data_IF_524406637149
#
_entry.id   IF_524406637149
#
_cell.length_a   1.000
_cell.length_b   1.000
_cell.length_c   1.000
_cell.angle_alpha   90.00
_cell.angle_beta   90.00
_cell.angle_gamma   90.00
#
_symmetry.space_group_name_H-M   'P 1'
#
loop_
_entity.id
_entity.type
_entity.pdbx_description
1 polymer ?
#
# COMPACT_ATOMS: atom_id res chain seq x y z
N UNK A 1 -20.37 7.98 5.57
CA UNK A 1 -18.20 7.86 5.55
C UNK A 1 -18.10 6.87 4.35
N UNK A 2 -18.37 5.55 4.47
CA UNK A 2 -18.24 4.58 3.68
C UNK A 2 -18.84 4.56 2.01
N UNK A 3 -19.80 4.87 1.95
CA UNK A 3 -20.41 5.06 0.71
C UNK A 3 -19.36 6.44 -0.07
N UNK A 4 -18.67 7.51 0.42
CA UNK A 4 -17.88 8.55 -0.05
C UNK A 4 -16.43 7.62 -0.38
N UNK A 5 -15.93 6.93 0.56
CA UNK A 5 -14.86 5.94 0.37
C UNK A 5 -15.08 4.88 -0.85
N UNK A 6 -15.93 4.61 -1.26
CA UNK A 6 -16.44 3.33 -2.25
C UNK A 6 -16.49 4.28 -3.61
N UNK A 7 -17.12 5.47 -3.54
CA UNK A 7 -16.79 6.43 -4.88
C UNK A 7 -15.49 6.90 -5.32
N UNK A 8 -15.32 7.35 -4.50
CA UNK A 8 -13.52 7.83 -4.51
C UNK A 8 -12.36 6.53 -4.97
N UNK A 9 -12.76 5.38 -4.77
CA UNK A 9 -12.13 4.15 -4.96
C UNK A 9 -12.63 3.62 -6.01
N UNK A 10 -13.97 3.96 -6.90
CA UNK A 10 -14.49 3.70 -8.18
C UNK A 10 -13.59 4.91 -9.29
N UNK A 11 -13.83 6.22 -8.45
CA UNK A 11 -13.24 7.14 -9.42
C UNK A 11 -11.47 6.92 -9.54
N UNK A 12 -10.96 6.46 -8.49
CA UNK A 12 -9.38 6.12 -8.64
C UNK A 12 -9.12 5.00 -9.86
N UNK A 13 -10.05 4.21 -9.15
CA UNK A 13 -9.86 2.96 -10.72
C UNK A 13 -10.33 3.51 -11.95
N UNK A 14 -10.88 4.28 -12.00
CA UNK A 14 -11.28 4.83 -13.27
C UNK A 14 -10.23 5.68 -14.06
N UNK A 15 -9.57 6.42 -12.87
CA UNK A 15 -8.56 7.44 -13.36
C UNK A 15 -6.98 6.16 -13.62
N UNK A 16 -6.52 5.23 -12.80
CA UNK A 16 -6.06 4.68 -13.30
C UNK A 16 -5.96 3.74 -14.59
N UNK A 17 -7.38 3.23 -14.80
CA UNK A 17 -7.53 2.35 -16.48
C UNK A 17 -7.58 3.51 -17.56
N UNK A 18 -7.63 4.73 -17.05
CA UNK A 18 -7.41 5.73 -18.22
C UNK A 18 -6.08 6.27 -18.36
N UNK A 19 -5.06 6.38 -17.13
CA UNK A 19 -4.01 6.82 -17.45
C UNK A 19 -3.26 5.01 -17.74
N UNK A 20 -3.70 3.88 -18.20
CA UNK A 20 -2.81 2.57 -18.31
C UNK A 20 -3.35 2.92 -19.83
N UNK A 21 -4.95 3.44 -20.46
CA UNK A 21 -5.00 3.59 -21.53
C UNK A 21 -4.46 4.78 -22.29
N UNK A 22 -3.90 5.64 -21.99
CA UNK A 22 -3.22 6.97 -22.40
C UNK A 22 -2.07 7.05 -22.69
N UNK A 23 -1.40 5.78 -21.84
CA UNK A 23 0.03 5.45 -22.19
C UNK A 23 0.52 4.63 -23.07
N UNK A 24 -0.58 4.06 -23.58
CA UNK A 24 -0.73 3.15 -24.89
C UNK A 24 -0.50 4.12 -25.99
N UNK A 25 -1.09 5.30 -25.97
CA UNK A 25 -1.05 6.20 -27.25
C UNK A 25 0.47 6.85 -27.05
N UNK A 26 1.46 6.71 -25.85
CA UNK A 26 2.74 7.25 -25.73
C UNK A 26 4.19 6.32 -26.87
N UNK A 27 4.88 6.81 -27.57
CA UNK A 27 5.92 6.14 -27.95
C UNK A 27 6.99 5.33 -26.54
N UNK A 28 6.79 3.86 -27.04
CA UNK A 28 7.99 3.33 -25.94
C UNK A 28 9.27 3.53 -26.40
N UNK A 29 10.27 3.53 -25.59
CA UNK A 29 11.90 3.58 -25.92
C UNK A 29 11.99 1.98 -27.04
N UNK A 30 12.43 2.36 -27.72
CA UNK A 30 12.91 1.26 -28.50
C UNK A 30 13.68 0.45 -27.77
N UNK A 31 14.40 0.66 -26.41
CA UNK A 31 15.38 0.14 -25.71
C UNK A 31 14.24 -0.81 -24.84
N UNK A 32 12.77 -0.44 -24.82
CA UNK A 32 11.81 -1.67 -23.65
C UNK A 32 10.87 -2.07 -24.72
N UNK A 33 11.47 -2.35 -25.88
CA UNK A 33 9.96 -2.58 -27.23
C UNK A 33 10.04 -4.29 -26.84
N UNK A 34 10.76 -5.17 -26.33
CA UNK A 34 10.09 -6.85 -25.80
C UNK A 34 9.48 -6.63 -25.11
N UNK A 35 9.51 -5.72 -23.78
CA UNK A 35 8.22 -5.77 -22.57
C UNK A 35 8.16 -4.33 -22.76
N UNK A 36 7.37 -4.08 -23.87
CA UNK A 36 6.22 -2.66 -23.85
C UNK A 36 4.92 -2.50 -22.48
N UNK A 37 4.38 -3.22 -22.47
CA UNK A 37 3.10 -3.72 -21.37
C UNK A 37 3.35 -3.66 -20.43
N UNK A 38 4.64 -4.76 -19.54
CA UNK A 38 5.54 -4.61 -18.76
C UNK A 38 5.88 -3.13 -18.21
N UNK A 39 6.60 -2.55 -19.01
CA UNK A 39 6.98 -1.12 -18.97
C UNK A 39 6.52 -0.25 -18.47
N UNK A 40 4.96 -0.16 -19.46
CA UNK A 40 3.74 0.41 -19.45
C UNK A 40 3.40 1.01 -17.58
N UNK A 41 2.99 -0.48 -17.16
CA UNK A 41 2.72 -0.51 -16.21
C UNK A 41 3.31 -0.24 -14.74
N UNK A 42 5.08 -0.61 -14.63
CA UNK A 42 6.08 -0.22 -14.13
C UNK A 42 5.41 1.01 -13.58
N UNK A 43 5.74 1.72 -15.30
CA UNK A 43 5.38 3.25 -15.05
C UNK A 43 4.16 4.09 -14.47
N UNK A 44 2.69 3.47 -14.94
CA UNK A 44 1.71 3.39 -13.73
C UNK A 44 2.01 3.22 -12.55
N UNK A 45 2.56 1.94 -11.47
CA UNK A 45 3.28 1.62 -10.49
C UNK A 45 3.69 2.66 -10.19
N UNK A 46 4.78 3.33 -10.44
CA UNK A 46 6.13 4.08 -10.24
C UNK A 46 4.87 5.51 -9.76
N UNK A 47 3.90 5.83 -10.68
CA UNK A 47 3.18 7.12 -10.16
C UNK A 47 2.29 7.08 -9.28
N UNK A 48 1.58 5.60 -9.12
CA UNK A 48 1.10 5.53 -7.80
C UNK A 48 1.70 5.65 -6.58
N UNK A 49 3.21 4.68 -6.37
CA UNK A 49 4.26 4.69 -5.46
C UNK A 49 4.36 5.62 -4.92
N UNK A 50 5.11 7.16 -6.20
CA UNK A 50 5.42 8.11 -5.84
C UNK A 50 4.03 8.90 -5.09
N UNK A 51 3.02 9.13 -5.87
CA UNK A 51 2.13 9.84 -5.30
C UNK A 51 1.48 9.65 -3.67
N UNK A 52 1.10 7.99 -3.44
CA UNK A 52 0.39 7.72 -2.08
C UNK A 52 1.20 7.50 -1.01
N UNK A 53 2.68 7.03 -1.42
CA UNK A 53 4.23 6.79 -0.64
C UNK A 53 4.50 7.99 -0.26
N UNK A 54 4.49 9.46 -0.99
CA UNK A 54 4.93 10.75 -0.44
C UNK A 54 4.03 11.43 0.21
N UNK A 55 2.39 11.04 -0.10
CA UNK A 55 1.46 11.51 0.87
C UNK A 55 1.12 10.95 2.66
N UNK A 56 1.64 9.71 1.85
CA UNK A 56 1.36 9.05 3.42
C UNK A 56 2.75 9.44 4.58
N UNK A 57 3.61 9.72 3.94
CA UNK A 57 4.71 10.13 4.85
C UNK A 57 4.10 11.59 5.05
N UNK A 58 4.01 13.19 4.20
CA UNK A 58 3.73 13.90 4.37
C UNK A 58 2.22 14.13 5.23
N UNK A 59 1.76 13.39 5.33
CA UNK A 59 0.73 12.90 5.82
C UNK A 59 0.57 12.49 7.69
N UNK A 60 1.59 11.70 7.84
CA UNK A 60 1.77 10.88 9.38
C UNK A 60 3.00 12.32 9.47
N UNK A 61 3.72 13.06 9.06
CA UNK A 61 4.62 13.89 9.34
C UNK A 61 3.55 15.03 9.99
N UNK A 62 2.56 15.59 9.09
CA UNK A 62 1.45 16.59 10.09
C UNK A 62 0.72 15.98 10.46
N UNK A 63 0.43 15.05 10.63
CA UNK A 63 -0.70 14.37 11.83
C UNK A 63 -0.19 13.35 12.16
N UNK A 64 0.64 13.10 13.36
CA UNK A 64 1.35 11.70 14.07
C UNK A 64 0.23 11.39 14.91
N UNK A 65 -0.91 11.66 15.20
CA UNK A 65 -1.97 11.11 15.71
C UNK A 65 -2.29 9.81 15.17
N UNK A 66 -2.46 9.90 13.73
CA UNK A 66 -2.42 8.47 13.28
C UNK A 66 -2.06 7.21 13.40
N UNK A 67 -0.31 7.81 13.71
CA UNK A 67 0.58 6.62 14.24
C UNK A 67 0.43 6.01 16.07
N UNK A 68 -0.34 7.12 16.69
CA UNK A 68 -0.26 6.89 18.16
C UNK A 68 -1.92 6.52 18.50
N UNK A 69 -2.90 6.67 17.75
CA UNK A 69 -4.05 5.91 17.58
C UNK A 69 -4.52 6.00 16.21
N UNK A 70 -4.06 4.62 15.82
CA UNK A 70 -3.97 4.13 14.38
C UNK A 70 -5.48 3.68 13.45
N UNK A 71 -6.52 3.47 15.37
CA UNK A 71 -7.67 2.82 15.33
C UNK A 71 -8.43 3.72 14.37
N UNK A 72 -8.70 4.67 15.64
CA UNK A 72 -9.90 6.23 15.20
C UNK A 72 -9.23 7.56 14.72
N UNK A 73 -8.02 7.54 15.31
CA UNK A 73 -7.14 8.85 14.82
C UNK A 73 -7.04 9.42 13.29
N UNK A 74 -8.00 9.54 12.82
CA UNK A 74 -7.64 10.14 11.21
C UNK A 74 -8.26 11.08 10.81
N UNK A 75 -7.55 11.92 9.72
CA UNK A 75 -8.65 13.09 9.25
C UNK A 75 -9.41 12.46 7.82
N UNK A 76 -10.01 12.86 7.25
CA UNK A 76 -10.96 12.45 6.54
C UNK A 76 -10.10 12.17 5.08
N UNK A 77 -9.09 13.11 4.61
CA UNK A 77 -8.05 12.86 3.93
C UNK A 77 -7.26 11.80 3.37
N UNK A 78 -7.03 11.50 4.85
CA UNK A 78 -6.35 9.94 5.30
C UNK A 78 -7.41 8.64 4.64
N UNK A 79 -8.90 8.41 4.57
CA UNK A 79 -9.39 7.81 4.04
C UNK A 79 -9.30 7.86 2.50
N UNK A 80 -9.16 8.77 2.09
CA UNK A 80 -9.23 9.40 0.79
C UNK A 80 -7.95 8.89 -0.05
N UNK A 81 -6.56 8.88 0.50
CA UNK A 81 -5.50 8.13 0.19
C UNK A 81 -5.60 6.40 -0.14
N UNK A 82 -6.05 6.19 1.24
CA UNK A 82 -6.76 4.82 1.23
C UNK A 82 -7.46 4.19 -0.01
N UNK A 83 -8.99 5.03 -0.45
CA UNK A 83 -9.50 4.40 -1.49
C UNK A 83 -8.69 5.16 -2.54
N UNK A 84 -7.91 5.98 -2.75
CA UNK A 84 -7.30 5.89 -4.01
C UNK A 84 -6.08 4.86 -4.22
N UNK A 85 -5.95 3.97 -3.39
CA UNK A 85 -4.60 2.83 -2.97
C UNK A 85 -5.37 1.98 -3.36
N UNK A 86 -6.41 1.54 -3.13
CA UNK A 86 -7.62 0.61 -3.44
C UNK A 86 -7.82 0.38 -5.14
N UNK A 87 -8.67 1.77 -5.51
CA UNK A 87 -8.70 1.85 -7.13
C UNK A 87 -7.81 1.43 -8.03
N UNK A 88 -6.20 2.12 -7.37
CA UNK A 88 -4.85 1.78 -8.24
C UNK A 88 -5.23 0.03 -7.93
N UNK A 89 -5.02 -0.64 -6.70
CA UNK A 89 -4.19 -2.05 -6.97
C UNK A 89 -5.72 -2.75 -7.52
N UNK A 90 -6.81 -2.36 -7.56
CA UNK A 90 -7.94 -3.21 -8.68
C UNK A 90 -7.61 -2.74 -10.04
N UNK A 91 -7.40 -1.57 -10.09
CA UNK A 91 -7.12 -1.30 -11.69
C UNK A 91 -5.70 -2.13 -12.17
N UNK A 92 -4.80 -2.43 -11.33
CA UNK A 92 -3.47 -2.79 -11.87
C UNK A 92 -3.38 -4.33 -11.45
N UNK A 93 -4.43 -4.77 -10.97
CA UNK A 93 -4.92 -6.34 -10.57
C UNK A 93 -5.86 -7.19 -11.93
N UNK A 94 -6.07 -6.03 -11.98
CA UNK A 94 -7.27 -6.45 -13.75
C UNK A 94 -5.95 -6.43 -14.71
N UNK A 95 -5.54 -5.16 -14.88
CA UNK A 95 -4.38 -5.39 -16.10
C UNK A 95 -3.53 -6.23 -15.77
N UNK A 96 -2.82 -6.83 -15.26
CA UNK A 96 -2.05 -7.89 -15.06
C UNK A 96 -3.11 -9.00 -15.22
N UNK A 97 -4.60 -8.93 -14.71
CA UNK A 97 -5.03 -10.24 -15.17
C UNK A 97 -5.44 -10.47 -17.06
N UNK A 98 -5.77 -8.98 -17.38
CA UNK A 98 -5.38 -9.38 -18.50
C UNK A 98 -4.56 -9.70 -20.08
N UNK A 99 -3.46 -9.13 -19.26
CA UNK A 99 -2.16 -8.62 -19.59
C UNK A 99 -1.29 -9.88 -19.89
N UNK A 100 -0.86 -10.62 -18.94
CA UNK A 100 -0.27 -11.52 -18.18
C UNK A 100 -0.68 -13.13 -17.96
N UNK A 101 0.19 -14.00 -18.39
CA UNK A 101 -1.11 -16.03 -17.71
C UNK A 101 -0.59 -15.89 -16.17
N UNK A 102 -1.76 -16.12 -15.71
CA UNK A 102 -2.20 -16.32 -13.98
C UNK A 102 -0.80 -16.68 -13.33
N UNK A 103 0.18 -18.10 -14.06
CA UNK A 103 1.22 -18.07 -13.52
C UNK A 103 2.12 -17.38 -13.37
N UNK A 104 2.01 -16.73 -14.23
CA UNK A 104 2.93 -15.50 -13.93
C UNK A 104 2.95 -14.00 -13.45
N UNK A 105 0.95 -14.05 -13.13
CA UNK A 105 0.75 -12.96 -12.51
C UNK A 105 0.46 -13.21 -10.95
N UNK A 106 0.18 -14.77 -10.46
CA UNK A 106 -0.06 -15.04 -8.86
C UNK A 106 0.53 -14.55 -7.97
N UNK A 107 1.88 -14.44 -7.92
CA UNK A 107 2.63 -14.18 -6.54
C UNK A 107 2.05 -12.47 -6.11
N UNK A 108 2.62 -11.72 -7.46
CA UNK A 108 2.19 -10.37 -7.46
C UNK A 108 0.13 -9.98 -7.44
N UNK A 109 -0.57 -10.82 -7.93
CA UNK A 109 -2.16 -11.03 -7.67
C UNK A 109 -2.41 -11.71 -6.33
N UNK A 110 -1.83 -12.50 -5.49
CA UNK A 110 -2.04 -12.71 -4.45
C UNK A 110 -1.60 -11.70 -3.07
N UNK A 111 -0.56 -10.86 -3.93
CA UNK A 111 -0.27 -10.06 -2.65
C UNK A 111 -1.61 -8.65 -2.64
N UNK A 112 -1.64 -8.22 -4.12
CA UNK A 112 -2.76 -7.40 -4.02
C UNK A 112 -4.05 -7.81 -3.55
N UNK A 113 -4.50 -8.63 -3.88
CA UNK A 113 -5.45 -9.67 -3.18
C UNK A 113 -5.55 -9.16 -1.67
N UNK A 114 -4.21 -9.19 -0.98
CA UNK A 114 -4.02 -9.04 0.66
C UNK A 114 -4.21 -7.83 0.44
N UNK A 115 -3.69 -6.87 -0.19
CA UNK A 115 -3.63 -5.19 0.61
C UNK A 115 -4.75 -5.07 0.03
N UNK A 116 -5.59 -5.06 -1.25
CA UNK A 116 -7.14 -4.82 -1.66
C UNK A 116 -7.78 -4.99 -0.33
N UNK A 117 -7.71 -6.43 0.46
CA UNK A 117 -8.68 -6.45 1.47
C UNK A 117 -8.90 -5.74 2.52
N UNK A 118 -7.42 -5.95 3.20
CA UNK A 118 -7.03 -4.59 4.35
C UNK A 118 -7.30 -3.48 3.82
N UNK A 119 -7.11 -2.87 2.70
CA UNK A 119 -7.67 -1.58 2.66
C UNK A 119 -9.03 -1.76 2.53
N UNK A 120 -9.36 -2.31 2.18
CA UNK A 120 -11.59 -2.37 2.09
C UNK A 120 -11.51 -2.53 3.13
N UNK A 121 -11.25 -2.91 3.92
CA UNK A 121 -11.60 -3.35 6.00
C UNK A 121 -11.63 -1.92 6.52
N UNK A 122 -10.62 -1.34 6.08
CA UNK A 122 -10.59 0.42 6.65
C UNK A 122 -11.74 1.08 5.87
N UNK A 123 -11.66 1.17 5.05
CA UNK A 123 -12.82 2.01 3.94
C UNK A 123 -14.15 1.49 4.50
N UNK A 124 -14.30 0.31 4.61
CA UNK A 124 -16.02 -0.12 5.06
C UNK A 124 -16.39 -0.09 6.47
N UNK A 125 -15.27 -0.05 7.78
CA UNK A 125 -15.23 0.02 9.12
C UNK A 125 -14.89 1.83 9.60
N UNK A 126 -14.46 1.96 8.53
CA UNK A 126 -13.37 3.36 8.84
C UNK A 126 -12.72 3.69 9.91
N UNK A 127 -12.28 2.56 10.70
CA UNK A 127 -11.02 2.42 11.82
C UNK A 127 -9.87 1.59 10.62
N UNK A 128 -8.99 1.51 11.24
CA UNK A 128 -7.59 1.42 11.01
C UNK A 128 -7.16 1.89 9.93
N UNK A 129 -7.63 3.24 9.46
CA UNK A 129 -6.74 4.33 8.78
C UNK A 129 -5.56 4.68 9.25
N UNK A 130 -5.14 4.76 9.85
CA UNK A 130 -3.72 4.80 10.71
C UNK A 130 -2.82 3.79 10.26
N UNK A 131 -3.52 3.09 10.96
CA UNK A 131 -2.27 1.65 10.17
C UNK A 131 -2.06 1.40 8.86
N UNK A 132 -3.02 1.68 7.81
CA UNK A 132 -3.18 2.02 6.59
C UNK A 132 -2.42 2.78 6.12
N UNK A 133 -2.63 3.95 6.43
CA UNK A 133 -1.29 5.01 5.82
C UNK A 133 -0.06 4.20 6.28
N UNK A 134 0.10 4.07 7.53
CA UNK A 134 1.77 3.64 7.75
C UNK A 134 2.38 2.78 6.84
N UNK A 135 1.25 1.77 6.53
CA UNK A 135 1.75 0.53 5.45
C UNK A 135 1.92 1.11 4.20
N UNK A 136 0.73 2.24 3.54
CA UNK A 136 1.40 3.04 2.58
C UNK A 136 2.75 3.49 2.45
N UNK A 137 3.88 3.57 3.07
CA UNK A 137 4.84 4.14 4.14
C UNK A 137 6.02 3.37 2.61
N UNK A 138 5.85 1.72 3.02
CA UNK A 138 6.19 0.87 1.79
C UNK A 138 6.22 0.94 0.63
N UNK A 139 5.32 1.89 0.03
CA UNK A 139 4.99 2.17 -1.42
C UNK A 139 6.58 3.06 -1.97
N UNK A 140 6.89 3.91 -0.85
CA UNK A 140 8.20 4.35 -1.11
C UNK A 140 9.49 3.59 -1.29
N UNK A 141 9.65 2.69 -0.74
CA UNK A 141 10.71 1.36 -1.36
C UNK A 141 10.14 0.92 -2.96
N UNK A 142 8.87 0.88 -3.10
CA UNK A 142 8.24 0.34 -4.50
C UNK A 142 9.10 1.54 -5.53
N UNK A 143 9.05 2.66 -5.28
CA UNK A 143 9.20 3.62 -6.38
C UNK A 143 11.06 3.32 -6.52
N UNK A 144 11.90 3.24 -5.84
CA UNK A 144 13.32 2.67 -5.99
C UNK A 144 13.33 1.75 -6.71
N UNK A 145 12.10 0.54 -6.24
CA UNK A 145 12.29 -0.62 -7.12
C UNK A 145 11.67 -0.94 -8.39
N UNK A 146 10.51 0.07 -8.47
CA UNK A 146 10.55 0.49 -10.35
C UNK A 146 10.96 0.69 -10.92
N UNK A 147 11.68 2.12 -10.93
CA UNK A 147 13.25 2.82 -11.25
C UNK A 147 14.10 1.95 -11.32
N UNK A 148 14.59 1.16 -10.52
CA UNK A 148 15.50 -0.01 -11.01
C UNK A 148 14.96 -1.06 -12.04
N UNK A 149 13.61 -1.43 -11.69
CA UNK A 149 13.03 -2.68 -13.21
C UNK A 149 12.90 -1.97 -14.20
N UNK A 150 12.74 -0.45 -14.50
CA UNK A 150 12.53 0.42 -15.86
C UNK A 150 13.96 0.67 -16.50
N UNK A 151 15.28 0.64 -15.62
CA UNK A 151 16.66 0.86 -16.00
C UNK A 151 17.04 -0.91 -16.26
N UNK A 152 16.76 -2.15 -15.56
CA UNK A 152 16.74 -3.27 -16.51
C UNK A 152 16.48 -3.26 -17.92
N UNK A 153 14.74 -3.00 -17.65
CA UNK A 153 14.30 -3.29 -18.95
C UNK A 153 14.62 -2.02 -20.11
N UNK A 154 15.32 -0.89 -20.00
CA UNK A 154 15.72 -0.25 -20.94
C UNK A 154 17.43 -0.70 -21.07
N UNK A 155 17.72 -2.19 -20.53
CA UNK A 155 18.97 -2.63 -20.82
C UNK A 155 20.34 -1.47 -20.43
N UNK A 156 19.95 -0.95 -19.11
CA UNK A 156 21.01 0.12 -18.95
C UNK A 156 21.99 0.05 -17.91
N UNK A 157 22.06 -1.60 -17.28
CA UNK A 157 22.60 -2.53 -16.54
C UNK A 157 24.05 -3.21 -17.38
N UNK A 158 25.12 -2.66 -16.48
CA UNK A 158 25.23 -1.89 -15.55
C UNK A 158 25.74 -0.28 -15.80
N UNK A 159 25.02 0.64 -15.10
CA UNK A 159 24.86 2.16 -15.10
C UNK A 159 25.03 2.82 -13.88
N UNK A 160 25.68 3.89 -13.77
CA UNK A 160 25.61 5.02 -12.52
C UNK A 160 24.70 4.78 -11.95
N UNK A 161 23.47 5.16 -12.98
CA UNK A 161 22.27 5.76 -12.04
C UNK A 161 21.21 4.15 -11.85
N UNK A 162 21.73 2.62 -12.26
CA UNK A 162 21.44 1.68 -11.86
C UNK A 162 22.12 1.35 -10.15
N UNK A 163 23.21 1.70 -10.28
CA UNK A 163 24.10 1.98 -9.26
C UNK A 163 23.37 2.27 -8.08
N UNK A 164 22.93 3.53 -8.45
CA UNK A 164 22.87 4.46 -7.14
C UNK A 164 20.95 3.84 -6.81
N UNK A 165 20.18 4.15 -7.94
CA UNK A 165 18.84 2.98 -7.55
C UNK A 165 19.04 2.16 -6.67
N UNK A 166 20.07 1.03 -6.96
CA UNK A 166 20.11 0.03 -6.14
C UNK A 166 20.29 0.21 -5.01
N UNK A 167 21.53 0.99 -4.81
CA UNK A 167 22.00 1.57 -3.50
C UNK A 167 20.19 2.32 -2.52
N UNK A 168 20.10 2.99 -3.32
CA UNK A 168 18.70 3.50 -2.88
C UNK A 168 17.49 2.97 -2.80
N UNK A 169 17.28 1.63 -3.17
CA UNK A 169 16.33 0.46 -2.86
C UNK A 169 17.10 0.40 -1.64
N UNK A 170 18.21 -0.40 -1.03
CA UNK A 170 18.29 -1.30 0.20
C UNK A 170 18.39 0.09 1.12
N UNK A 171 19.24 1.13 0.46
CA UNK A 171 18.60 2.40 2.02
C UNK A 171 16.72 2.57 2.47
N UNK A 172 16.20 2.40 1.55
CA UNK A 172 14.58 2.89 1.41
C UNK A 172 14.30 1.73 1.96
N UNK A 173 14.45 0.73 1.91
CA UNK A 173 13.92 -1.35 2.50
C UNK A 173 13.98 -0.87 3.84
N UNK A 174 15.13 -0.81 4.13
CA UNK A 174 15.01 -0.92 5.70
C UNK A 174 14.33 0.47 6.30
N UNK A 175 14.06 1.59 6.31
CA UNK A 175 13.46 2.67 6.32
C UNK A 175 12.27 2.74 5.97
N UNK A 176 12.02 2.33 4.97
CA UNK A 176 10.59 2.25 4.60
C UNK A 176 9.34 1.09 4.55
N UNK A 177 10.09 0.39 4.41
CA UNK A 177 9.07 -1.44 4.41
C UNK A 177 9.88 -2.12 6.22
N UNK A 178 11.00 -2.42 6.61
CA UNK A 178 11.26 -3.02 7.65
C UNK A 178 10.77 -2.58 9.24
N UNK A 179 11.23 -0.95 8.72
CA UNK A 179 10.98 0.29 9.99
C UNK A 179 9.56 0.01 10.40
N UNK A 180 8.35 0.23 9.05
CA UNK A 180 7.04 0.73 9.36
C UNK A 180 6.21 -1.17 9.48
N UNK A 181 7.01 -2.36 8.79
CA UNK A 181 6.14 -3.39 8.99
C UNK A 181 6.88 -4.12 10.68
N UNK A 182 7.75 -3.66 11.11
CA UNK A 182 8.46 -4.27 12.71
C UNK A 182 7.10 -2.97 13.67
N UNK A 183 7.69 -1.71 13.29
CA UNK A 183 6.33 -0.90 13.84
C UNK A 183 4.77 -1.49 14.34
N UNK A 184 4.24 -2.11 13.26
CA UNK A 184 2.65 -2.31 13.23
C UNK A 184 2.55 -3.41 13.36
N UNK A 185 3.71 -4.56 13.61
CA UNK A 185 4.06 -6.01 14.02
C UNK A 185 3.68 -5.90 15.43
N UNK A 186 4.80 -5.16 16.17
CA UNK A 186 5.19 -4.58 18.09
C UNK A 186 3.31 -4.22 18.09
N UNK A 187 3.13 -3.34 17.52
CA UNK A 187 1.12 -2.60 17.65
C UNK A 187 0.37 -3.51 17.76
N UNK A 188 0.03 -4.27 17.28
CA UNK A 188 -0.76 -5.06 17.14
C UNK A 188 -0.58 -6.35 17.97
N UNK A 189 0.94 -6.99 18.48
CA UNK A 189 1.02 -7.41 19.50
C UNK A 189 0.69 -7.09 20.68
N UNK A 190 1.38 -5.62 21.48
CA UNK A 190 0.52 -5.14 22.07
C UNK A 190 -1.04 -4.77 22.56
N UNK A 191 -1.75 -4.47 21.37
CA UNK A 191 -3.17 -4.71 21.42
C UNK A 191 -3.62 -5.87 21.92
N UNK A 192 -3.27 -6.56 21.17
CA UNK A 192 -3.95 -8.33 21.50
C UNK A 192 -3.17 -8.63 22.85
N UNK A 193 -2.61 -8.36 23.46
CA UNK A 193 -1.87 -8.53 25.02
C UNK A 193 -3.10 -7.30 26.14
N UNK A 194 -3.11 -6.25 25.16
CA UNK A 194 -3.93 -5.67 26.22
C UNK A 194 -5.56 -5.93 26.27
N UNK A 195 -6.30 -6.36 25.44
CA UNK A 195 -7.15 -6.94 25.04
C UNK A 195 -7.33 -8.20 26.23
N UNK A 196 -6.39 -9.19 26.16
CA UNK A 196 -6.34 -10.31 26.72
C UNK A 196 -6.48 -9.98 28.19
N UNK A 197 -5.84 -9.04 28.39
CA UNK A 197 -5.88 -8.89 29.74
C UNK A 197 -6.85 -8.13 30.40
N UNK A 198 -7.71 -6.98 29.50
CA UNK A 198 -8.85 -6.19 29.93
C UNK A 198 -10.37 -7.85 29.90
N UNK A 199 -10.09 -8.43 29.19
CA UNK A 199 -10.99 -9.92 28.96
C UNK A 199 -10.86 -10.69 30.29
N UNK A 200 -9.53 -10.64 31.11
CA UNK A 200 -9.06 -11.74 32.24
C UNK A 200 -9.64 -10.67 33.61
N UNK A 201 -9.14 -9.49 33.47
CA UNK A 201 -10.06 -8.69 34.42
C UNK A 201 -11.42 -8.89 34.68
N UNK A 202 -12.40 -8.71 33.31
CA UNK A 202 -13.68 -8.81 33.58
C UNK A 202 -13.82 -10.38 33.79
N UNK A 203 -13.35 -10.96 33.38
CA UNK A 203 -13.57 -12.72 33.96
C UNK A 203 -13.36 -12.62 35.35
N UNK A 204 -11.67 -11.80 35.79
CA UNK A 204 -12.21 -12.12 37.42
C UNK A 204 -13.04 -11.23 38.19
N UNK A 205 -13.52 -10.29 37.76
CA UNK A 205 -14.48 -9.28 38.32
C UNK A 205 -15.64 -10.11 38.70
N UNK A 206 -16.12 -10.80 37.21
CA UNK A 206 -17.49 -11.49 37.33
C UNK A 206 -17.20 -12.87 38.39
N UNK A 207 -16.44 -13.46 37.77
CA UNK A 207 -16.18 -14.53 39.13
C UNK A 207 -15.84 -13.91 40.68
N UNK A 208 -15.80 -13.37 40.81
CA UNK A 208 -15.44 -12.38 42.48
C UNK A 208 -16.88 -11.84 42.77
N UNK A 209 -17.70 -11.46 42.03
CA UNK A 209 -19.14 -11.35 41.75
C UNK A 209 -19.77 -12.57 42.13
N UNK A 210 -19.66 -13.72 41.51
CA UNK A 210 -20.62 -15.11 41.65
C UNK A 210 -20.17 -15.81 43.09
N UNK A 211 -18.90 -16.06 43.89
CA UNK A 211 -18.77 -15.97 45.17
C UNK A 211 -18.74 -15.65 46.45
N UNK A 212 -19.50 -14.13 45.93
CA UNK A 212 -20.08 -13.33 47.05
C UNK A 212 -21.95 -13.29 47.66
N UNK A 213 -22.55 -14.61 46.29
CA UNK A 213 -23.98 -14.45 47.27
C UNK A 213 -24.03 -16.00 47.67
#
# INVERSE_FOLDING_TARGET
>A
MASWGLLVTGASFAVFRGLHWALQLLPTPGSAAQDRWKWRNICVSLVHSLLTGVWALLGLSLYPQMAVDPINGHPSWALVLVAVSVGYFLADGVDMLLNQTLGQAWELLCHHSVVVSCLSTAILSNHYVGLCVVSLLLELNSVCLHLRKLLLLSHQAPSLAFSVASWATLATLALFRLMPLGWMSLWLIRQQHQDLRRNADVHGWVGNWAIVQ
#
